data_IF_315141900342
#
_entry.id   IF_315141900342
#
_cell.length_a   1.000
_cell.length_b   1.000
_cell.length_c   1.000
_cell.angle_alpha   90.00
_cell.angle_beta   90.00
_cell.angle_gamma   90.00
#
_symmetry.space_group_name_H-M   'P 1'
#
loop_
_entity.id
_entity.type
_entity.pdbx_description
1 polymer ?
#
# COMPACT_ATOMS: atom_id res chain seq x y z
N UNK A 1 16.10 -36.65 19.61
CA UNK A 1 16.52 -36.15 18.39
C UNK A 1 16.09 -36.52 17.29
N UNK A 2 15.59 -35.62 16.61
CA UNK A 2 15.23 -35.94 15.13
C UNK A 2 15.52 -34.08 14.49
N UNK A 3 16.89 -33.64 14.53
CA UNK A 3 17.47 -33.31 12.80
C UNK A 3 17.88 -33.28 12.00
N UNK A 4 18.48 -34.59 12.66
CA UNK A 4 19.70 -35.10 11.04
C UNK A 4 18.78 -35.64 9.69
N UNK A 5 17.07 -35.72 9.48
CA UNK A 5 16.41 -36.01 8.27
C UNK A 5 16.41 -35.23 7.45
N UNK A 6 16.16 -34.06 7.15
CA UNK A 6 16.11 -32.98 6.81
C UNK A 6 17.22 -32.31 5.50
N UNK A 7 18.45 -32.72 5.73
CA UNK A 7 19.93 -32.25 5.16
C UNK A 7 20.03 -33.35 3.99
N UNK A 8 19.76 -34.27 4.53
CA UNK A 8 20.28 -35.81 3.47
C UNK A 8 19.26 -35.76 2.30
N UNK A 9 18.20 -35.23 1.89
CA UNK A 9 17.20 -34.76 1.12
C UNK A 9 17.17 -33.66 0.31
N UNK A 10 18.33 -33.10 -0.03
CA UNK A 10 18.75 -31.98 -0.91
C UNK A 10 20.26 -32.63 -1.63
N UNK A 11 20.22 -33.90 -1.75
CA UNK A 11 21.88 -33.96 -2.08
C UNK A 11 21.83 -35.05 -2.81
N UNK A 12 20.18 -35.83 -3.35
CA UNK A 12 20.30 -37.15 -3.89
C UNK A 12 19.76 -36.91 -5.18
N UNK A 13 19.25 -35.82 -5.50
CA UNK A 13 18.61 -35.14 -6.76
C UNK A 13 19.34 -34.60 -7.92
N UNK A 14 20.57 -34.90 -8.57
CA UNK A 14 21.26 -35.13 -9.55
C UNK A 14 22.07 -35.63 -10.36
N UNK A 15 21.20 -36.77 -10.52
CA UNK A 15 21.74 -37.86 -11.47
C UNK A 15 21.03 -38.25 -12.40
N UNK A 16 21.24 -37.64 -13.69
CA UNK A 16 20.48 -37.60 -14.83
C UNK A 16 21.41 -36.97 -15.95
N UNK A 17 21.93 -37.70 -17.18
CA UNK A 17 23.25 -37.57 -17.95
C UNK A 17 22.62 -36.66 -18.99
N UNK A 18 22.75 -35.20 -19.20
CA UNK A 18 23.44 -34.66 -20.47
C UNK A 18 24.07 -33.17 -20.22
N UNK A 19 25.29 -33.25 -20.26
CA UNK A 19 25.95 -32.42 -21.01
C UNK A 19 25.99 -30.64 -21.07
N UNK A 20 25.59 -30.15 -19.77
CA UNK A 20 25.95 -28.61 -19.38
C UNK A 20 26.26 -28.53 -17.84
N UNK A 21 27.50 -28.31 -17.64
CA UNK A 21 27.97 -27.61 -15.91
C UNK A 21 27.41 -26.04 -15.75
N UNK A 22 26.15 -26.98 -15.02
CA UNK A 22 25.16 -25.53 -14.72
C UNK A 22 26.19 -25.58 -13.31
N UNK A 23 26.89 -24.58 -12.94
CA UNK A 23 27.71 -24.15 -11.59
C UNK A 23 26.80 -23.65 -11.07
N UNK A 24 26.33 -24.74 -10.08
CA UNK A 24 25.16 -24.04 -8.97
C UNK A 24 26.20 -23.48 -7.71
N UNK A 25 26.45 -21.93 -8.05
CA UNK A 25 27.25 -21.39 -7.16
C UNK A 25 27.00 -21.88 -6.11
N UNK A 26 28.02 -21.67 -4.70
CA UNK A 26 27.77 -22.09 -3.14
C UNK A 26 27.02 -20.90 -2.64
N UNK A 27 27.62 -19.70 -3.08
CA UNK A 27 26.73 -17.98 -2.73
C UNK A 27 25.51 -18.08 -2.90
N UNK A 28 25.12 -18.62 -4.65
CA UNK A 28 23.27 -18.88 -4.85
C UNK A 28 22.67 -20.16 -3.42
N UNK A 29 23.02 -21.03 -2.91
CA UNK A 29 22.84 -21.37 -2.05
C UNK A 29 22.84 -21.28 -0.82
N UNK A 30 23.59 -20.89 -0.33
CA UNK A 30 24.17 -19.65 0.59
C UNK A 30 22.59 -18.81 0.89
N UNK A 31 22.57 -17.97 -0.05
CA UNK A 31 21.28 -16.92 -0.12
C UNK A 31 20.31 -17.53 -0.10
N UNK A 32 20.02 -18.45 -0.96
CA UNK A 32 18.64 -19.35 -0.82
C UNK A 32 18.52 -19.72 0.61
N UNK A 33 19.07 -20.59 1.18
CA UNK A 33 19.46 -20.92 2.71
C UNK A 33 18.44 -19.65 3.62
N UNK A 34 19.51 -18.71 3.68
CA UNK A 34 19.41 -17.75 4.59
C UNK A 34 18.00 -16.69 4.16
N UNK A 35 17.85 -16.58 3.08
CA UNK A 35 16.02 -16.50 2.68
C UNK A 35 14.89 -17.12 3.42
N UNK A 36 15.21 -18.09 2.99
CA UNK A 36 14.36 -19.46 3.76
C UNK A 36 14.05 -19.35 4.83
N UNK A 37 15.45 -19.26 5.86
CA UNK A 37 15.47 -19.33 7.52
C UNK A 37 15.10 -17.82 7.73
N UNK A 38 15.10 -16.55 6.92
CA UNK A 38 14.45 -15.04 7.48
C UNK A 38 12.62 -15.58 6.67
N UNK A 39 12.08 -15.90 5.56
CA UNK A 39 10.77 -15.80 5.57
C UNK A 39 10.47 -16.76 6.87
N UNK A 40 10.98 -18.10 6.94
CA UNK A 40 10.19 -18.45 8.54
C UNK A 40 10.26 -17.95 9.68
N UNK A 41 11.46 -16.78 9.92
CA UNK A 41 11.22 -16.37 11.01
C UNK A 41 9.94 -14.81 11.40
N UNK A 42 10.17 -14.43 9.82
CA UNK A 42 8.97 -13.77 9.67
C UNK A 42 7.42 -14.08 9.71
N UNK A 43 7.31 -15.21 9.08
CA UNK A 43 6.18 -16.25 9.57
C UNK A 43 5.74 -16.12 10.45
N UNK A 44 6.81 -16.79 11.20
CA UNK A 44 6.61 -17.27 12.75
C UNK A 44 5.92 -15.80 13.85
N UNK A 45 6.80 -15.03 13.21
CA UNK A 45 6.55 -13.56 13.98
C UNK A 45 4.79 -12.82 13.64
N UNK A 46 4.59 -12.83 12.64
CA UNK A 46 3.49 -12.58 12.20
C UNK A 46 2.60 -13.38 12.61
N UNK A 47 2.27 -15.03 12.58
CA UNK A 47 2.00 -16.27 13.24
C UNK A 47 1.75 -15.62 14.78
N UNK A 48 2.64 -15.40 15.79
CA UNK A 48 2.81 -14.65 17.08
C UNK A 48 1.80 -13.84 17.18
N UNK A 49 1.95 -12.71 16.41
CA UNK A 49 1.03 -11.47 16.87
C UNK A 49 -0.37 -11.92 16.09
N UNK A 50 -0.79 -12.73 15.76
CA UNK A 50 -2.20 -12.95 15.37
C UNK A 50 -2.99 -14.16 16.28
N UNK A 51 -2.00 -14.76 16.96
CA UNK A 51 -2.31 -15.88 18.21
C UNK A 51 -2.21 -14.50 19.79
N UNK A 52 -1.55 -13.84 19.72
CA UNK A 52 -1.48 -12.78 20.96
C UNK A 52 -2.37 -11.39 20.30
N UNK A 53 -3.54 -11.47 19.22
CA UNK A 53 -4.55 -10.65 18.93
C UNK A 53 -3.65 -9.62 18.87
N UNK A 54 -3.05 -8.85 18.38
CA UNK A 54 -2.33 -7.83 18.04
C UNK A 54 -3.03 -6.88 17.04
N UNK A 55 -3.27 -5.51 17.46
CA UNK A 55 -4.26 -4.85 15.92
C UNK A 55 -3.25 -4.69 15.24
N UNK A 56 -3.62 -4.18 14.33
CA UNK A 56 -2.61 -3.03 13.03
C UNK A 56 -2.14 -2.51 13.93
N UNK A 57 -2.70 -1.40 14.05
CA UNK A 57 -1.62 -0.21 14.96
C UNK A 57 -0.86 -0.22 16.08
N UNK A 58 -0.91 -1.73 16.95
CA UNK A 58 -0.04 -2.36 17.35
C UNK A 58 1.28 -2.94 16.64
N UNK A 59 0.55 -3.58 15.69
CA UNK A 59 1.75 -4.53 14.75
C UNK A 59 2.98 -3.28 14.01
N UNK A 60 2.14 -1.92 13.69
CA UNK A 60 2.61 -0.68 13.36
C UNK A 60 4.03 0.15 14.20
N UNK A 61 3.71 -0.46 15.48
CA UNK A 61 4.28 0.35 16.60
C UNK A 61 5.28 -0.88 16.88
N UNK A 62 5.32 -2.18 16.51
CA UNK A 62 6.32 -2.92 17.03
C UNK A 62 7.20 -3.34 16.22
N UNK A 63 6.77 -2.68 14.85
CA UNK A 63 7.86 -2.97 13.86
C UNK A 63 8.26 -1.53 13.59
N UNK A 64 8.27 -0.62 14.70
CA UNK A 64 8.73 0.63 15.03
C UNK A 64 9.59 1.38 13.44
N UNK A 65 7.66 1.73 13.25
CA UNK A 65 7.66 2.27 11.43
C UNK A 65 7.65 3.88 12.38
N UNK A 66 8.28 4.80 12.48
CA UNK A 66 8.49 5.93 13.00
C UNK A 66 8.97 7.29 12.03
N UNK A 67 8.79 6.81 10.77
CA UNK A 67 9.26 7.62 9.39
C UNK A 67 8.07 8.55 9.01
N UNK A 68 8.53 9.53 8.64
CA UNK A 68 7.27 10.95 8.08
C UNK A 68 6.76 10.45 7.23
N UNK A 69 5.52 11.02 7.35
CA UNK A 69 4.73 10.82 5.70
C UNK A 69 5.46 10.92 4.77
N UNK A 70 6.65 11.36 4.24
CA UNK A 70 7.39 11.72 3.12
C UNK A 70 8.16 10.23 2.35
N UNK A 71 8.26 9.55 4.00
CA UNK A 71 9.31 7.90 3.63
C UNK A 71 8.40 6.81 3.96
N UNK A 72 7.77 7.10 4.90
CA UNK A 72 6.98 6.00 5.64
C UNK A 72 7.01 5.00 4.36
N UNK A 73 6.34 4.88 3.04
CA UNK A 73 6.62 4.08 1.97
C UNK A 73 7.25 3.84 1.37
N UNK A 74 8.77 4.48 1.59
CA UNK A 74 9.85 3.66 1.13
C UNK A 74 10.42 2.18 1.93
N UNK A 75 9.70 2.40 3.66
CA UNK A 75 10.10 1.79 5.05
C UNK A 75 9.62 0.48 4.36
N UNK A 76 11.22 -1.09 4.00
CA UNK A 76 10.90 -2.32 3.73
C UNK A 76 9.41 -2.63 4.87
N UNK A 77 9.24 -2.33 6.26
CA UNK A 77 8.70 -2.72 6.58
C UNK A 77 6.94 -3.05 6.68
N UNK A 78 7.00 -2.06 5.52
CA UNK A 78 5.69 -1.52 5.12
C UNK A 78 4.89 -2.86 4.72
N UNK A 79 5.87 -4.09 3.65
CA UNK A 79 5.73 -4.84 3.12
C UNK A 79 4.70 -6.31 4.24
N UNK A 80 5.94 -5.71 5.42
CA UNK A 80 5.64 -6.53 6.67
C UNK A 80 3.95 -6.45 6.81
N UNK A 81 3.84 -5.19 7.39
CA UNK A 81 2.82 -4.39 7.53
C UNK A 81 1.18 -4.89 6.71
N UNK A 82 1.74 -5.01 5.58
CA UNK A 82 0.57 -4.93 4.60
C UNK A 82 0.43 -7.06 4.05
N UNK A 83 1.40 -7.83 4.88
CA UNK A 83 1.30 -9.40 5.06
C UNK A 83 0.37 -9.54 6.61
N UNK A 84 1.00 -8.90 7.34
CA UNK A 84 -0.10 -8.57 8.59
C UNK A 84 -1.38 -8.66 8.54
N UNK A 85 -1.92 -7.17 7.90
CA UNK A 85 -3.43 -6.85 7.31
C UNK A 85 -3.98 -7.72 6.48
N UNK A 86 -3.21 -8.02 5.81
CA UNK A 86 -3.64 -9.28 5.10
C UNK A 86 -3.79 -10.76 6.21
N UNK A 87 -3.21 -10.92 6.45
CA UNK A 87 -3.61 -12.39 7.41
C UNK A 87 -4.67 -12.15 8.64
N UNK A 88 -4.82 -10.85 9.11
CA UNK A 88 -5.37 -10.32 9.91
C UNK A 88 -7.01 -10.40 9.31
N UNK A 89 -7.44 -9.71 7.70
CA UNK A 89 -8.51 -9.90 7.63
C UNK A 89 -8.78 -11.05 7.08
N UNK A 90 -8.35 -11.81 6.62
CA UNK A 90 -8.80 -13.56 6.31
C UNK A 90 -9.49 -13.98 7.35
N UNK A 91 -8.44 -13.56 8.65
CA UNK A 91 -9.83 -14.22 9.68
C UNK A 91 -10.37 -13.57 10.59
N UNK A 92 -10.44 -12.00 9.95
CA UNK A 92 -11.47 -11.57 10.28
C UNK A 92 -11.80 -10.72 9.83
N UNK A 93 -13.04 -11.42 8.72
CA UNK A 93 -14.16 -10.82 7.86
C UNK A 93 -14.67 -10.00 8.03
N UNK A 94 -15.67 -10.20 9.07
CA UNK A 94 -16.36 -9.03 9.68
C UNK A 94 -15.76 -7.68 10.23
N UNK A 95 -14.46 -7.56 10.38
CA UNK A 95 -13.80 -6.73 10.94
C UNK A 95 -12.33 -6.76 10.64
N UNK A 96 -12.61 -5.98 8.85
CA UNK A 96 -11.40 -5.35 7.99
C UNK A 96 -10.49 -4.69 8.56
N UNK A 97 -9.39 -4.84 8.65
CA UNK A 97 -8.37 -3.29 8.84
C UNK A 97 -7.74 -2.94 7.44
N UNK A 98 -7.82 -1.44 7.29
CA UNK A 98 -7.49 -0.83 6.01
C UNK A 98 -6.35 -0.39 5.85
N UNK A 99 -4.76 -0.61 5.27
CA UNK A 99 -3.63 0.14 5.37
C UNK A 99 -4.26 1.97 5.64
N UNK A 100 -4.87 2.38 4.72
CA UNK A 100 -5.03 3.54 4.38
C UNK A 100 -5.79 4.09 5.80
N UNK A 101 -6.98 3.67 6.11
CA UNK A 101 -7.15 4.43 7.72
C UNK A 101 -6.12 4.03 8.48
N UNK A 102 -5.46 3.10 8.48
CA UNK A 102 -4.27 2.83 10.10
C UNK A 102 -3.37 4.27 9.21
N UNK A 103 -2.79 4.20 8.46
CA UNK A 103 -2.03 5.66 7.78
C UNK A 103 -2.46 6.90 7.58
N UNK A 104 -3.87 6.80 7.66
CA UNK A 104 -4.90 8.36 7.92
C UNK A 104 -4.85 8.93 9.33
N UNK A 105 -5.20 7.66 10.26
CA UNK A 105 -5.18 7.94 11.69
C UNK A 105 -3.66 8.18 12.60
N UNK A 106 -2.67 7.88 11.67
CA UNK A 106 -1.38 8.04 12.11
C UNK A 106 -0.59 9.33 11.85
N UNK A 107 -0.98 9.60 10.21
CA UNK A 107 -0.27 10.59 9.65
C UNK A 107 -1.10 12.15 9.30
N UNK A 108 -2.42 12.28 9.70
CA UNK A 108 -3.11 13.85 10.13
C UNK A 108 -4.51 13.42 9.04
N UNK A 109 -4.57 12.06 8.52
CA UNK A 109 -6.05 12.39 8.30
C UNK A 109 -6.28 11.60 6.68
N UNK A 110 -6.99 11.88 6.10
CA UNK A 110 -7.36 11.08 4.96
C UNK A 110 -7.08 12.04 3.62
N UNK A 111 -6.78 13.36 3.97
CA UNK A 111 -6.49 14.50 3.38
C UNK A 111 -4.51 14.44 2.95
N UNK A 112 -4.22 14.44 4.30
CA UNK A 112 -2.70 14.24 4.02
C UNK A 112 -2.11 13.06 3.37
N UNK A 113 -2.94 12.39 3.80
CA UNK A 113 -2.35 10.42 3.22
C UNK A 113 -2.97 10.57 1.35
N UNK A 114 -3.68 10.93 0.99
CA UNK A 114 -4.16 11.28 -0.43
C UNK A 114 -2.96 11.85 -1.23
N UNK A 115 -2.73 12.91 -0.52
CA UNK A 115 -1.39 13.55 -1.14
C UNK A 115 -0.44 13.13 -0.91
N UNK A 116 0.13 12.46 -0.25
CA UNK A 116 1.86 11.22 0.17
C UNK A 116 1.36 10.39 -0.98
N UNK A 117 0.39 9.71 -0.94
CA UNK A 117 -0.11 8.79 -2.43
C UNK A 117 0.46 9.51 -3.63
N UNK A 118 -0.27 10.55 -3.95
CA UNK A 118 -0.25 11.36 -5.05
C UNK A 118 1.52 11.64 -5.42
N UNK A 119 2.24 11.92 -4.40
CA UNK A 119 3.70 12.34 -4.27
C UNK A 119 4.28 10.96 -4.57
N UNK A 120 4.07 10.03 -3.88
CA UNK A 120 5.03 8.40 -3.84
C UNK A 120 4.95 8.02 -5.26
N UNK A 121 4.23 8.18 -5.69
CA UNK A 121 4.12 7.66 -7.19
C UNK A 121 4.76 8.36 -8.04
N UNK A 122 6.11 9.16 -7.73
CA UNK A 122 6.93 9.32 -9.00
C UNK A 122 8.51 8.84 -8.54
N UNK A 123 8.20 7.93 -7.27
CA UNK A 123 9.87 7.28 -7.05
C UNK A 123 9.45 6.03 -7.70
N UNK A 124 10.43 5.26 -8.19
CA UNK A 124 10.23 4.14 -8.73
C UNK A 124 10.18 3.11 -7.73
N UNK A 125 10.93 3.46 -6.27
CA UNK A 125 11.05 2.37 -4.76
C UNK A 125 9.56 2.22 -4.46
N UNK A 126 8.40 3.44 -4.68
CA UNK A 126 7.19 3.59 -4.08
C UNK A 126 5.87 3.63 -4.66
N UNK A 127 6.35 3.53 -6.13
CA UNK A 127 5.38 3.67 -7.39
C UNK A 127 4.17 2.51 -7.06
N UNK A 128 4.38 1.40 -6.84
CA UNK A 128 3.83 0.39 -6.94
C UNK A 128 3.09 0.09 -5.70
N UNK A 129 3.30 0.47 -4.27
CA UNK A 129 2.66 0.42 -3.17
C UNK A 129 1.87 1.67 -3.30
N UNK A 130 2.33 3.21 -3.59
CA UNK A 130 1.35 4.20 -3.83
C UNK A 130 0.27 3.82 -4.75
N UNK A 131 -0.02 3.08 -5.51
CA UNK A 131 -0.35 2.85 -6.85
C UNK A 131 -1.87 2.29 -6.27
N UNK A 132 -1.36 1.17 -5.52
CA UNK A 132 -2.19 0.31 -4.90
C UNK A 132 -2.82 0.80 -3.82
N UNK A 133 -2.43 1.68 -2.83
CA UNK A 133 -3.09 2.16 -1.88
C UNK A 133 -3.85 3.31 -2.33
N UNK A 134 -3.83 4.35 -3.03
CA UNK A 134 -4.46 5.17 -4.09
C UNK A 134 -5.67 4.44 -4.51
N UNK A 135 -5.93 3.30 -5.01
CA UNK A 135 -6.94 2.52 -5.75
C UNK A 135 -8.05 2.31 -4.55
N UNK A 136 -7.33 1.79 -3.47
CA UNK A 136 -7.64 1.22 -2.30
C UNK A 136 -8.40 2.78 -1.85
N UNK A 137 -7.55 3.67 -1.45
CA UNK A 137 -8.47 5.28 -1.18
C UNK A 137 -9.12 5.59 -1.94
N UNK A 138 -9.79 5.45 -3.63
CA UNK A 138 -10.62 5.97 -4.32
C UNK A 138 -11.57 4.97 -4.12
N UNK A 139 -11.58 3.67 -4.21
CA UNK A 139 -12.43 2.68 -4.25
C UNK A 139 -13.24 3.13 -2.31
N UNK A 140 -12.75 3.23 -1.22
CA UNK A 140 -13.13 3.92 -0.14
C UNK A 140 -14.46 5.56 -0.39
N UNK A 141 -13.37 6.42 -1.11
CA UNK A 141 -14.45 7.46 -1.36
C UNK A 141 -15.44 7.21 -2.17
N UNK A 142 -15.31 6.14 -3.54
CA UNK A 142 -16.55 5.52 -3.86
C UNK A 142 -18.00 4.88 -3.44
N UNK A 143 -17.44 4.41 -2.15
CA UNK A 143 -18.52 3.55 -1.64
C UNK A 143 -18.99 4.37 -0.54
N UNK A 144 -18.31 5.27 0.09
CA UNK A 144 -19.05 6.06 0.84
C UNK A 144 -19.49 7.28 0.30
N UNK A 145 -20.06 7.54 -0.83
CA UNK A 145 -20.66 8.34 -1.60
C UNK A 145 -19.61 9.78 -1.98
N UNK A 146 -18.64 9.98 -1.59
CA UNK A 146 -17.75 11.23 -1.19
C UNK A 146 -18.17 11.66 -2.95
N UNK A 147 -18.25 13.04 -2.66
CA UNK A 147 -18.80 13.84 -4.04
C UNK A 147 -17.34 14.24 -4.44
N UNK A 148 -17.27 14.95 -5.83
CA UNK A 148 -16.62 15.29 -6.76
C UNK A 148 -15.84 16.76 -6.02
N UNK A 149 -16.32 17.32 -5.38
CA UNK A 149 -15.99 18.74 -4.52
C UNK A 149 -15.63 18.46 -3.22
N UNK A 150 -16.16 17.17 -2.85
CA UNK A 150 -14.88 17.18 -1.44
C UNK A 150 -13.73 16.12 -1.72
N UNK A 151 -13.23 15.50 -2.37
CA UNK A 151 -12.34 14.96 -3.32
C UNK A 151 -11.39 15.84 -3.90
N UNK A 152 -11.75 17.00 -4.37
CA UNK A 152 -11.32 18.21 -4.72
C UNK A 152 -10.59 18.62 -3.95
N UNK A 153 -11.00 18.77 -2.57
CA UNK A 153 -10.42 20.01 -1.24
C UNK A 153 -9.55 18.84 -0.57
N UNK A 154 -9.95 17.79 -0.57
CA UNK A 154 -8.80 16.45 -0.08
C UNK A 154 -7.56 16.61 -0.56
N UNK A 155 -7.52 16.44 -2.50
CA UNK A 155 -6.37 16.77 -3.15
C UNK A 155 -5.75 18.55 -2.74
N UNK A 156 -6.36 19.47 -2.22
CA UNK A 156 -6.13 20.85 -1.97
C UNK A 156 -5.70 21.41 -3.44
N UNK A 157 -7.26 21.13 -4.10
CA UNK A 157 -7.08 22.01 -5.20
C UNK A 157 -7.89 23.25 -5.36
N UNK A 158 -8.01 23.57 -4.77
CA UNK A 158 -9.51 24.16 -3.76
C UNK A 158 -8.45 26.05 -3.43
N UNK A 159 -7.25 25.77 -3.17
CA UNK A 159 -6.00 26.55 -2.92
C UNK A 159 -5.07 26.90 -3.72
N UNK A 160 -5.47 28.04 -4.54
CA UNK A 160 -5.29 28.86 -5.82
C UNK A 160 -3.46 29.18 -5.41
N UNK A 161 -2.95 28.89 -4.70
CA UNK A 161 -1.53 29.18 -3.88
C UNK A 161 -0.80 27.94 -4.13
N UNK A 162 -1.76 26.80 -4.03
CA UNK A 162 -0.96 25.35 -4.24
C UNK A 162 -0.79 25.08 -5.54
N UNK A 163 -0.91 25.77 -6.98
CA UNK A 163 -0.86 26.07 -8.09
C UNK A 163 -1.19 24.39 -8.32
N UNK A 164 -2.72 24.34 -8.35
CA UNK A 164 -3.54 23.57 -8.83
C UNK A 164 -3.16 23.09 -10.16
N UNK A 165 -3.27 23.82 -11.02
CA UNK A 165 -3.29 23.58 -12.56
C UNK A 165 -1.85 23.23 -13.00
N UNK A 166 -2.03 21.75 -13.31
CA UNK A 166 -0.61 20.86 -14.26
C UNK A 166 -0.47 19.98 -13.00
N UNK A 167 -1.12 19.93 -11.67
CA UNK A 167 -0.22 18.95 -10.34
C UNK A 167 -0.88 18.03 -11.24
N UNK A 168 0.03 16.67 -10.61
CA UNK A 168 -0.66 15.23 -10.57
C UNK A 168 -1.88 14.98 -9.56
N UNK A 169 -2.00 15.67 -8.69
CA UNK A 169 -3.28 16.12 -7.45
C UNK A 169 -4.38 16.37 -8.78
N UNK A 170 -4.21 17.36 -9.53
CA UNK A 170 -5.79 17.05 -10.53
C UNK A 170 -5.70 16.39 -11.25
N UNK A 171 -4.37 15.39 -11.95
CA UNK A 171 -4.99 14.09 -12.58
C UNK A 171 -5.70 13.25 -11.73
N UNK A 172 -4.93 12.89 -10.41
CA UNK A 172 -5.89 12.21 -9.44
C UNK A 172 -7.40 12.37 -8.95
N UNK A 173 -7.65 13.74 -9.43
CA UNK A 173 -8.99 14.13 -8.86
C UNK A 173 -9.76 13.81 -10.29
N UNK A 174 -9.27 13.85 -12.01
CA UNK A 174 -9.84 13.85 -12.90
C UNK A 174 -10.19 12.39 -13.09
N UNK A 175 -9.62 11.64 -12.49
CA UNK A 175 -9.80 10.08 -12.48
C UNK A 175 -10.80 9.83 -11.38
N UNK A 176 -10.99 10.32 -10.78
CA UNK A 176 -11.82 10.27 -9.79
C UNK A 176 -12.89 10.90 -9.93
N UNK A 177 -13.00 12.05 -10.61
CA UNK A 177 -14.38 12.73 -11.35
C UNK A 177 -15.01 11.47 -12.31
N UNK A 178 -14.28 11.19 -13.30
CA UNK A 178 -14.49 10.27 -14.37
C UNK A 178 -15.31 8.72 -13.98
N UNK A 179 -14.55 8.56 -13.02
CA UNK A 179 -15.40 7.17 -12.20
C UNK A 179 -16.37 7.69 -11.37
N UNK A 180 -16.91 8.50 -10.62
CA UNK A 180 -17.80 8.97 -9.81
C UNK A 180 -18.71 9.27 -10.95
N UNK A 181 -18.58 10.12 -11.56
CA UNK A 181 -19.82 10.25 -12.94
C UNK A 181 -20.27 8.90 -14.12
N UNK A 182 -19.28 8.14 -13.99
CA UNK A 182 -19.54 6.81 -14.58
C UNK A 182 -20.49 6.08 -13.64
N UNK A 183 -20.75 5.99 -12.34
CA UNK A 183 -20.95 5.60 -11.53
C UNK A 183 -22.38 6.04 -11.31
N UNK A 184 -22.41 7.82 -11.49
CA UNK A 184 -23.16 8.43 -10.52
C UNK A 184 -23.79 9.37 -11.89
N UNK A 185 -24.61 8.97 -13.05
CA UNK A 185 -24.96 9.36 -13.92
C UNK A 185 -25.52 10.71 -13.83
N UNK A 186 -26.82 10.76 -12.81
CA UNK A 186 -27.38 12.12 -12.48
C UNK A 186 -26.92 13.17 -11.62
N UNK A 187 -25.23 12.62 -11.06
CA UNK A 187 -24.82 13.46 -10.27
C UNK A 187 -23.53 14.32 -10.99
N UNK A 188 -23.55 14.14 -12.19
CA UNK A 188 -21.91 14.10 -12.87
C UNK A 188 -21.98 15.34 -13.09
N UNK A 189 -21.01 16.00 -12.15
CA UNK A 189 -19.88 17.20 -12.88
C UNK A 189 -18.75 17.33 -13.83
N UNK A 190 -18.28 18.33 -13.89
CA UNK A 190 -17.08 18.58 -15.25
C UNK A 190 -16.40 19.68 -14.58
N UNK A 191 -14.59 19.90 -15.22
CA UNK A 191 -13.75 19.96 -14.50
C UNK A 191 -14.73 21.69 -14.30
N UNK A 192 -15.14 22.52 -15.60
CA UNK A 192 -15.46 23.55 -15.74
C UNK A 192 -16.39 24.05 -14.47
N UNK A 193 -17.37 22.96 -14.27
CA UNK A 193 -18.36 23.49 -13.00
C UNK A 193 -17.59 23.22 -11.80
N UNK A 194 -16.67 22.39 -11.68
CA UNK A 194 -16.34 21.95 -10.19
C UNK A 194 -15.44 23.37 -10.04
N UNK A 195 -14.12 23.82 -11.18
CA UNK A 195 -13.97 25.36 -10.97
C UNK A 195 -13.79 26.37 -10.93
N UNK A 196 -15.45 26.67 -11.76
CA UNK A 196 -16.41 27.89 -11.36
C UNK A 196 -17.02 27.43 -10.30
N UNK A 197 -17.50 26.65 -9.62
CA UNK A 197 -17.52 26.55 -8.33
C UNK A 197 -16.64 27.24 -7.12
N UNK A 198 -15.58 25.96 -7.22
CA UNK A 198 -14.30 26.67 -6.29
C UNK A 198 -13.98 27.77 -6.05
N UNK A 199 -13.46 28.60 -7.37
CA UNK A 199 -13.09 30.10 -8.12
C UNK A 199 -13.57 31.08 -8.29
N UNK A 200 -14.98 30.86 -9.21
CA UNK A 200 -15.86 31.48 -9.81
C UNK A 200 -16.71 32.31 -8.91
N UNK A 201 -17.11 32.02 -6.87
CA UNK A 201 -17.19 32.65 -6.64
C UNK A 201 -16.96 34.14 -6.28
N UNK A 202 -17.84 35.05 -6.55
CA UNK A 202 -17.61 36.35 -6.24
C UNK A 202 -17.91 36.79 -5.21
N UNK A 203 -16.48 37.31 -4.53
CA UNK A 203 -16.26 38.02 -2.94
C UNK A 203 -16.84 39.01 -3.18
#
# INVERSE_FOLDING_TARGET
MRLHWIVALALVAAHDENGEERAVSVSGLAGAIKSKTSAIKESAKLNLWLTTRKSAPQVFKLLKIDDTINDVLANPKMNVLAKYISMYNKKNPNNQVSMVDLLSARYGGEAAVARMFVKAKQSEATTSLATKLQAEQVAGWLKNDKSTDDVFKILLLDDANANPLGTRRLTAWLNYMSEFNRLNPEKKTTMLQTFTTAYGGDK
#
